data_IF_977255528114
#
_entry.id   IF_977255528114
#
_cell.length_a   1.000
_cell.length_b   1.000
_cell.length_c   1.000
_cell.angle_alpha   90.00
_cell.angle_beta   90.00
_cell.angle_gamma   90.00
#
_symmetry.space_group_name_H-M   'P 1'
#
loop_
_entity.id
_entity.type
_entity.pdbx_description
1 polymer ?
#
# COMPACT_ATOMS: atom_id res chain seq x y z
N UNK A 1 -2.66 3.57 -10.80
CA UNK A 1 -4.48 4.18 -10.78
C UNK A 1 -3.95 5.77 -10.21
N UNK A 2 -3.29 5.90 -9.20
CA UNK A 2 -3.12 7.48 -8.60
C UNK A 2 -2.39 7.89 -9.83
N UNK A 3 -1.21 7.60 -10.58
CA UNK A 3 -0.81 8.06 -11.21
C UNK A 3 -1.55 8.77 -12.80
N UNK A 4 -1.82 7.24 -12.84
CA UNK A 4 -2.97 7.83 -14.01
C UNK A 4 -3.82 9.41 -14.26
N UNK A 5 -4.22 9.54 -12.68
CA UNK A 5 -5.31 10.13 -12.39
C UNK A 5 -3.82 11.64 -12.04
N UNK A 6 -3.65 11.59 -11.95
CA UNK A 6 -2.11 12.65 -11.88
C UNK A 6 -2.20 13.15 -10.71
N UNK A 7 -1.41 12.33 -10.12
CA UNK A 7 -1.08 12.36 -8.57
C UNK A 7 0.18 11.92 -8.70
N UNK A 8 1.03 12.88 -7.56
CA UNK A 8 2.79 12.59 -7.17
C UNK A 8 2.27 11.38 -6.42
N UNK A 9 2.77 10.14 -6.85
CA UNK A 9 2.87 9.10 -5.84
C UNK A 9 4.07 8.85 -5.15
N UNK A 10 4.18 8.21 -3.83
CA UNK A 10 5.28 7.70 -2.81
C UNK A 10 4.57 6.31 -2.55
N UNK A 11 5.58 5.53 -3.43
CA UNK A 11 5.36 3.89 -2.95
C UNK A 11 6.21 3.67 -1.48
N UNK A 12 5.61 2.71 -0.44
CA UNK A 12 6.80 2.03 0.20
C UNK A 12 6.22 0.61 -0.16
N UNK A 13 7.71 0.31 -0.34
CA UNK A 13 7.57 -1.36 -0.43
C UNK A 13 8.92 -2.19 0.29
N UNK A 14 9.26 -3.60 0.77
CA UNK A 14 9.88 -4.24 0.55
C UNK A 14 11.49 -4.96 -0.25
N UNK A 15 12.38 -4.33 0.15
CA UNK A 15 13.93 -4.96 -0.82
C UNK A 15 13.52 -4.35 -2.57
N UNK A 16 14.86 -3.90 -2.77
CA UNK A 16 15.46 -3.64 -3.73
C UNK A 16 14.60 -3.84 -5.22
N UNK A 17 14.44 -5.07 -5.21
CA UNK A 17 13.41 -5.85 -6.70
C UNK A 17 12.18 -5.01 -6.63
N UNK A 18 11.01 -5.04 -5.67
CA UNK A 18 10.00 -4.32 -5.38
C UNK A 18 10.21 -3.33 -5.99
N UNK A 19 10.99 -2.01 -4.90
CA UNK A 19 10.85 -1.14 -5.42
C UNK A 19 11.68 -0.36 -6.49
N UNK A 20 12.41 -1.35 -7.20
CA UNK A 20 12.71 -1.10 -8.76
C UNK A 20 11.96 -0.96 -9.49
N UNK A 21 11.03 -2.27 -9.39
CA UNK A 21 9.74 -2.41 -10.76
C UNK A 21 8.78 -1.12 -10.06
N UNK A 22 8.13 -0.58 -9.24
CA UNK A 22 7.40 0.89 -8.46
C UNK A 22 8.22 1.80 -9.32
N UNK A 23 9.06 1.92 -9.49
CA UNK A 23 9.56 2.86 -9.78
C UNK A 23 9.92 2.93 -11.23
N UNK A 24 10.31 1.96 -11.77
CA UNK A 24 10.93 1.88 -13.33
C UNK A 24 9.53 1.45 -14.35
N UNK A 25 9.07 0.44 -13.94
CA UNK A 25 7.55 -0.25 -14.06
C UNK A 25 6.80 0.39 -13.91
N UNK A 26 6.19 0.66 -12.99
CA UNK A 26 4.84 1.85 -12.76
C UNK A 26 5.02 2.97 -12.34
N UNK A 27 6.31 3.67 -12.71
CA UNK A 27 6.29 5.07 -12.81
C UNK A 27 6.53 5.83 -11.96
N UNK A 28 6.28 5.55 -10.80
CA UNK A 28 6.31 6.35 -9.79
C UNK A 28 6.90 7.52 -9.07
N UNK A 29 6.61 8.08 -8.68
CA UNK A 29 7.68 9.57 -8.18
C UNK A 29 8.73 9.14 -7.50
N UNK A 30 8.36 8.71 -6.16
CA UNK A 30 9.67 8.51 -4.73
C UNK A 30 9.04 6.62 -4.56
N UNK A 31 10.08 6.02 -4.14
CA UNK A 31 9.82 4.75 -4.04
C UNK A 31 10.34 4.81 -2.17
N UNK A 32 10.09 4.45 -1.64
CA UNK A 32 10.78 3.92 -0.12
C UNK A 32 10.80 2.56 0.13
N UNK A 33 12.15 2.20 0.83
CA UNK A 33 12.51 0.80 1.09
C UNK A 33 12.23 0.40 2.36
N UNK A 34 11.34 -0.33 3.10
CA UNK A 34 11.41 -0.10 4.41
C UNK A 34 12.25 -1.05 5.26
N UNK A 35 13.14 -2.19 4.25
CA UNK A 35 13.35 -2.64 4.90
C UNK A 35 15.23 -2.38 5.02
N UNK A 36 15.13 -1.47 4.90
CA UNK A 36 16.65 -1.09 4.39
C UNK A 36 16.65 0.44 4.75
N UNK A 37 15.48 1.06 4.62
CA UNK A 37 15.37 2.58 5.29
C UNK A 37 14.74 2.82 6.82
N UNK A 38 14.67 3.45 7.43
CA UNK A 38 13.91 4.81 8.49
C UNK A 38 12.47 5.41 7.32
N UNK A 39 11.43 5.02 7.36
CA UNK A 39 10.35 5.28 6.76
C UNK A 39 10.21 6.69 6.88
N UNK A 40 10.58 7.05 8.21
CA UNK A 40 10.02 8.47 8.99
C UNK A 40 10.92 9.58 8.20
N UNK A 41 11.80 9.11 8.16
CA UNK A 41 13.17 9.96 7.74
C UNK A 41 13.27 10.06 6.21
N UNK A 42 12.79 9.19 5.32
CA UNK A 42 12.79 8.94 3.87
C UNK A 42 11.41 10.08 3.78
N UNK A 43 10.55 9.75 4.35
CA UNK A 43 9.27 10.97 4.47
C UNK A 43 9.54 12.30 4.51
N UNK A 44 10.41 12.81 5.11
CA UNK A 44 10.78 13.89 5.39
C UNK A 44 11.24 14.37 3.66
N UNK A 45 12.26 14.16 3.42
CA UNK A 45 12.96 14.14 2.25
C UNK A 45 12.08 14.27 0.94
N UNK A 46 11.23 12.67 0.83
CA UNK A 46 10.39 12.57 -0.18
C UNK A 46 8.86 13.14 -0.53
N UNK A 47 7.90 13.37 0.42
CA UNK A 47 6.90 14.01 0.53
C UNK A 47 7.18 15.56 1.22
N UNK A 48 7.87 16.03 0.75
CA UNK A 48 8.49 17.83 1.00
C UNK A 48 7.09 18.81 1.11
N UNK A 49 6.09 18.06 0.15
CA UNK A 49 4.79 18.70 0.09
C UNK A 49 3.11 18.22 0.70
N UNK A 50 4.04 17.42 1.70
CA UNK A 50 3.31 16.63 2.84
C UNK A 50 2.40 15.59 1.59
N UNK A 51 1.54 14.63 2.57
CA UNK A 51 0.59 13.62 2.18
C UNK A 51 -0.98 14.03 2.04
N UNK A 52 -1.64 14.32 0.46
CA UNK A 52 -3.00 14.50 0.56
C UNK A 52 -3.80 13.40 0.63
N UNK A 53 -3.01 12.27 0.59
CA UNK A 53 -4.23 10.88 0.62
C UNK A 53 -3.32 9.94 0.98
N UNK A 54 -3.08 9.01 2.35
CA UNK A 54 -2.74 8.20 2.52
C UNK A 54 -3.08 6.59 2.38
N UNK A 55 -2.96 5.49 1.68
CA UNK A 55 -3.75 4.13 1.19
C UNK A 55 -2.82 3.38 2.05
N UNK A 56 -3.60 2.75 3.24
CA UNK A 56 -2.87 1.89 4.30
C UNK A 56 -3.12 0.79 4.43
N UNK A 57 -2.34 -0.38 3.70
CA UNK A 57 -2.42 -1.90 4.39
C UNK A 57 -1.84 -2.08 5.30
N UNK A 58 -0.95 -1.63 6.25
CA UNK A 58 0.25 -2.00 7.04
C UNK A 58 -0.39 -1.70 8.51
N UNK A 59 -0.81 -1.04 7.96
CA UNK A 59 -0.46 -0.14 9.57
C UNK A 59 0.87 0.20 10.51
N UNK A 60 0.83 -0.09 11.95
CA UNK A 60 1.63 0.30 12.87
C UNK A 60 2.86 1.44 12.49
N UNK A 61 4.07 1.48 12.70
CA UNK A 61 5.20 2.43 12.47
C UNK A 61 4.93 3.12 11.22
N UNK A 62 4.30 2.29 9.88
CA UNK A 62 4.33 3.08 8.90
C UNK A 62 3.17 4.15 8.97
N UNK A 63 2.15 3.78 9.06
CA UNK A 63 0.60 4.45 9.52
C UNK A 63 1.43 5.75 10.57
N UNK A 64 1.98 5.58 11.32
CA UNK A 64 2.22 6.55 12.16
C UNK A 64 3.06 7.61 11.66
N UNK A 65 4.53 7.00 10.97
CA UNK A 65 5.29 7.83 10.24
C UNK A 65 4.37 8.70 9.25
N UNK A 66 3.17 8.06 8.70
CA UNK A 66 2.60 9.00 7.41
C UNK A 66 1.56 10.13 7.94
N UNK A 67 1.20 9.64 9.09
CA UNK A 67 0.02 10.96 9.86
C UNK A 67 1.67 12.28 10.54
N UNK A 68 2.83 11.72 10.86
CA UNK A 68 3.47 13.05 10.68
C UNK A 68 3.45 14.02 9.60
N UNK A 69 3.28 13.53 8.38
CA UNK A 69 3.31 14.20 6.88
C UNK A 69 2.32 14.61 6.42
N UNK A 70 0.65 14.43 7.20
CA UNK A 70 -0.11 14.75 6.19
C UNK A 70 -0.68 15.87 6.04
N UNK A 71 -1.49 16.42 5.10
CA UNK A 71 -1.47 17.77 5.03
C UNK A 71 -3.02 18.40 5.39
N UNK A 72 -3.06 19.57 5.30
CA UNK A 72 -4.55 19.78 6.06
C UNK A 72 -5.69 19.44 5.37
N UNK A 73 -6.77 18.66 5.61
CA UNK A 73 -7.72 18.12 5.17
C UNK A 73 -7.55 16.81 4.58
N UNK A 74 -5.80 16.19 4.56
CA UNK A 74 -5.88 14.84 4.34
C UNK A 74 -7.13 13.48 4.76
N UNK A 75 -6.89 13.00 3.93
CA UNK A 75 -7.58 11.54 3.98
C UNK A 75 -6.61 10.39 3.87
N UNK A 76 -6.88 9.53 4.92
CA UNK A 76 -5.94 8.65 5.32
C UNK A 76 -7.30 7.36 5.14
N UNK A 77 -6.60 6.63 4.21
CA UNK A 77 -7.82 4.67 4.03
C UNK A 77 -6.94 3.63 4.62
N UNK A 78 -7.80 2.88 5.65
CA UNK A 78 -7.55 1.92 6.10
C UNK A 78 -8.03 0.72 5.74
N UNK A 79 -7.15 -0.06 4.80
CA UNK A 79 -7.20 -1.36 4.08
C UNK A 79 -7.61 -2.62 4.77
N UNK A 80 -6.06 -1.99 5.23
CA UNK A 80 -5.41 -3.73 6.28
C UNK A 80 -4.82 -2.96 7.60
N UNK A 81 -3.92 -4.24 8.06
CA UNK A 81 -2.94 -4.04 9.08
C UNK A 81 -2.17 -5.09 9.69
N UNK A 82 -1.67 -5.49 8.47
CA UNK A 82 -0.58 -6.92 8.02
C UNK A 82 0.65 -6.89 9.24
N UNK A 83 0.86 -5.86 9.26
CA UNK A 83 1.90 -5.92 10.85
C UNK A 83 1.46 -6.48 11.82
N UNK A 84 -0.06 -6.11 12.06
CA UNK A 84 -0.36 -7.13 13.29
C UNK A 84 -1.14 -8.81 13.59
N UNK A 85 -1.09 -8.80 12.02
CA UNK A 85 -2.05 -10.06 11.93
C UNK A 85 -1.21 -11.23 12.62
N UNK A 86 0.10 -11.63 12.93
CA UNK A 86 1.00 -12.61 13.13
C UNK A 86 1.46 -12.09 15.09
N UNK A 87 0.72 -10.57 15.82
CA UNK A 87 1.27 -10.35 16.85
C UNK A 87 -0.23 -11.29 17.73
N UNK A 88 0.74 -11.85 18.63
CA UNK A 88 -0.11 -12.31 20.32
C UNK A 88 -0.32 -10.67 20.55
N UNK A 89 0.31 -10.09 21.33
CA UNK A 89 0.08 -8.85 21.77
C UNK A 89 -0.64 -7.96 21.30
N UNK A 90 -2.00 -7.04 21.85
CA UNK A 90 -2.33 -5.83 21.09
C UNK A 90 -1.17 -4.72 20.26
N UNK A 91 -0.98 -4.47 19.28
CA UNK A 91 -0.15 -3.52 18.60
C UNK A 91 -0.74 -2.59 19.40
N UNK A 92 0.28 -1.34 19.45
CA UNK A 92 0.16 0.27 20.17
C UNK A 92 -0.54 0.81 18.90
N UNK A 93 -1.39 1.51 19.01
CA UNK A 93 -1.85 2.75 18.14
C UNK A 93 -0.88 3.54 17.78
N UNK A 94 -1.24 4.49 16.80
CA UNK A 94 -0.37 5.46 16.17
C UNK A 94 -0.66 6.52 17.75
N UNK A 95 0.60 7.08 18.29
CA UNK A 95 0.87 7.96 19.34
C UNK A 95 0.61 9.49 18.74
N UNK A 96 0.35 9.82 17.51
CA UNK A 96 0.14 11.21 17.10
C UNK A 96 -1.26 11.51 16.35
N UNK A 97 -2.13 10.80 16.88
CA UNK A 97 -3.45 10.99 16.05
C UNK A 97 -3.92 12.28 16.63
N UNK A 98 -3.52 12.95 17.01
CA UNK A 98 -3.53 14.51 17.40
C UNK A 98 -3.50 15.04 16.18
N UNK A 99 -2.26 14.92 14.95
CA UNK A 99 -2.00 15.26 13.55
C UNK A 99 -3.72 15.21 12.99
N UNK A 100 -4.65 14.49 13.30
CA UNK A 100 -5.63 14.33 12.62
C UNK A 100 -6.38 15.67 12.74
N UNK A 101 -6.63 16.21 13.79
CA UNK A 101 -7.29 17.48 14.77
C UNK A 101 -6.45 18.91 14.70
N UNK A 102 -4.98 18.47 14.70
CA UNK A 102 -4.14 20.07 13.80
C UNK A 102 -4.35 20.07 12.67
N UNK A 103 -4.66 18.97 11.49
CA UNK A 103 -4.51 19.16 10.16
C UNK A 103 -6.40 18.63 9.86
N UNK A 104 -6.74 18.73 10.71
CA UNK A 104 -8.61 18.26 10.60
C UNK A 104 -8.92 17.60 9.05
N UNK A 105 -7.58 16.20 9.40
CA UNK A 105 -8.16 15.01 8.45
C UNK A 105 -8.83 14.32 8.74
N UNK A 106 -9.25 13.49 7.61
CA UNK A 106 -9.83 11.62 7.85
C UNK A 106 -9.14 11.06 7.64
N UNK A 107 -9.83 10.42 8.78
CA UNK A 107 -9.15 8.22 8.65
C UNK A 107 -10.55 7.54 8.64
N UNK A 108 -10.68 6.85 8.10
CA UNK A 108 -11.28 5.95 7.62
C UNK A 108 -11.23 4.44 6.89
N UNK A 109 -11.70 3.60 7.22
CA UNK A 109 -11.59 2.03 8.00
C UNK A 109 -12.41 1.59 6.16
N UNK A 110 -12.46 1.27 5.36
CA UNK A 110 -13.27 0.43 4.73
C UNK A 110 -13.10 -1.39 4.25
N UNK A 111 -13.88 -2.34 3.87
CA UNK A 111 -13.63 -3.47 3.32
C UNK A 111 -14.17 -3.49 1.62
N UNK A 112 -13.53 -3.54 0.65
CA UNK A 112 -13.75 -4.03 -0.88
C UNK A 112 -15.56 -4.71 -0.56
N UNK A 113 -15.77 -6.25 0.27
CA UNK A 113 -16.78 -6.14 0.46
C UNK A 113 -18.14 -5.22 -0.01
N UNK A 114 -18.03 -3.99 0.61
CA UNK A 114 -18.89 -3.33 0.67
C UNK A 114 -19.66 -2.28 -0.56
N UNK A 115 -18.89 -2.47 -1.47
CA UNK A 115 -18.24 -2.07 -2.92
C UNK A 115 -18.45 -3.29 -3.90
N UNK A 116 -18.49 -4.28 -3.75
CA UNK A 116 -19.19 -5.54 -5.08
C UNK A 116 -20.36 -5.28 -5.34
N UNK A 117 -21.06 -4.60 -4.67
CA UNK A 117 -22.80 -4.85 -5.94
C UNK A 117 -22.77 -3.63 -6.63
N UNK A 118 -21.71 -2.80 -6.43
CA UNK A 118 -21.46 -1.75 -7.66
C UNK A 118 -20.04 -2.14 -7.99
N UNK A 119 -19.34 -2.90 -8.06
CA UNK A 119 -18.04 -2.73 -8.94
C UNK A 119 -17.55 -2.76 -10.06
N UNK A 120 -18.92 -3.37 -10.82
CA UNK A 120 -18.96 -3.34 -12.43
C UNK A 120 -18.42 -2.01 -13.15
N UNK A 121 -18.56 -0.79 -12.54
CA UNK A 121 -17.75 0.49 -13.43
C UNK A 121 -16.31 0.35 -13.23
N UNK A 122 -15.73 -0.06 -11.53
CA UNK A 122 -14.45 0.19 -11.66
C UNK A 122 -13.94 -1.17 -12.50
N UNK A 123 -14.64 -2.25 -12.24
CA UNK A 123 -14.13 -3.25 -13.28
C UNK A 123 -13.48 -2.95 -14.81
N UNK A 124 -14.52 -2.49 -15.54
CA UNK A 124 -14.68 -1.95 -16.85
C UNK A 124 -13.48 -0.91 -16.96
N UNK A 125 -13.24 -0.10 -16.06
CA UNK A 125 -12.04 0.83 -15.96
C UNK A 125 -11.02 0.36 -15.60
N UNK A 126 -10.59 -0.68 -15.09
CA UNK A 126 -9.62 -1.40 -14.59
C UNK A 126 -9.36 -2.25 -16.01
N UNK A 127 -10.62 -2.76 -16.85
CA UNK A 127 -9.90 -3.52 -17.84
C UNK A 127 -9.16 -2.55 -19.48
N UNK A 128 -10.30 -1.21 -19.66
CA UNK A 128 -9.73 -0.57 -20.27
C UNK A 128 -8.28 -0.35 -20.10
N UNK A 129 -8.03 0.20 -18.33
CA UNK A 129 -6.36 0.46 -18.63
C UNK A 129 -5.47 -0.40 -18.87
N UNK A 130 -5.91 -1.73 -18.39
CA UNK A 130 -4.86 -3.01 -18.64
C UNK A 130 -5.19 -3.32 -20.10
N UNK A 131 -5.65 -2.85 -21.08
CA UNK A 131 -6.17 -3.00 -22.94
C UNK A 131 -4.92 -2.13 -23.12
N UNK A 132 -5.14 -0.80 -22.48
CA UNK A 132 -4.18 0.09 -23.17
C UNK A 132 -2.77 0.10 -22.64
N UNK A 133 -2.53 -0.90 -22.01
CA UNK A 133 -1.23 -0.94 -21.67
C UNK A 133 -0.74 0.23 -20.69
N UNK A 134 -1.81 1.04 -19.93
CA UNK A 134 -1.54 2.10 -18.99
C UNK A 134 -1.32 1.19 -16.91
N UNK A 135 -1.91 0.17 -16.95
CA UNK A 135 -2.07 -0.75 -15.90
C UNK A 135 -0.52 -1.86 -15.67
N UNK A 136 0.01 -1.58 -15.05
CA UNK A 136 0.87 -2.78 -14.51
C UNK A 136 0.44 -3.27 -13.45
N UNK A 137 0.87 -5.02 -13.74
CA UNK A 137 1.00 -5.96 -13.08
C UNK A 137 1.54 -7.24 -12.77
N UNK A 138 2.14 -7.65 -11.74
CA UNK A 138 2.92 -8.60 -11.88
C UNK A 138 2.39 -9.68 -10.94
N UNK A 139 2.65 -10.92 -11.08
CA UNK A 139 2.40 -12.09 -10.92
C UNK A 139 3.21 -13.22 -10.03
N UNK A 140 3.32 -13.80 -8.92
CA UNK A 140 3.99 -14.65 -8.39
C UNK A 140 3.22 -16.08 -8.45
N UNK A 141 3.50 -16.69 -9.08
CA UNK A 141 2.64 -18.33 -9.49
C UNK A 141 3.41 -19.09 -8.76
N UNK A 142 2.91 -20.15 -7.62
CA UNK A 142 3.49 -21.47 -7.54
C UNK A 142 2.45 -22.67 -8.03
N UNK A 143 3.20 -23.54 -8.20
CA UNK A 143 2.70 -24.55 -9.10
C UNK A 143 2.69 -25.81 -7.91
N UNK A 144 0.99 -26.61 -7.89
CA UNK A 144 0.53 -27.68 -7.09
C UNK A 144 -0.30 -26.52 -5.66
N UNK A 145 -1.07 -27.53 -5.54
CA UNK A 145 -1.83 -26.79 -4.22
C UNK A 145 -1.40 -27.46 -3.00
N UNK A 146 -0.33 -28.02 -3.03
CA UNK A 146 0.81 -28.67 -1.43
C UNK A 146 1.57 -27.36 -1.32
N UNK A 147 1.89 -26.19 -2.22
CA UNK A 147 2.44 -25.58 -2.11
C UNK A 147 1.33 -24.05 -1.67
N UNK A 148 0.44 -24.34 -0.97
CA UNK A 148 -0.67 -23.20 -0.57
C UNK A 148 0.06 -22.70 0.73
N UNK A 149 0.40 -23.55 1.82
CA UNK A 149 0.87 -22.89 2.95
C UNK A 149 1.93 -22.29 2.28
N UNK A 150 2.85 -22.23 1.98
CA UNK A 150 4.43 -21.93 1.34
C UNK A 150 3.78 -20.53 0.52
N UNK A 151 2.59 -20.36 0.44
CA UNK A 151 2.33 -19.26 -0.95
C UNK A 151 1.80 -18.25 0.35
N UNK A 152 0.97 -18.49 1.20
CA UNK A 152 0.69 -17.78 2.42
C UNK A 152 1.60 -17.30 3.00
N UNK A 153 2.79 -18.29 3.34
CA UNK A 153 3.41 -17.61 4.27
C UNK A 153 4.37 -16.26 3.83
N UNK A 154 5.12 -16.72 2.52
CA UNK A 154 5.42 -16.08 1.64
C UNK A 154 4.66 -14.13 1.62
N UNK A 155 3.64 -14.55 2.01
CA UNK A 155 2.77 -12.41 1.96
C UNK A 155 2.89 -12.32 3.19
N UNK A 156 3.68 -12.95 4.70
CA UNK A 156 3.88 -12.14 5.81
C UNK A 156 5.25 -12.05 5.56
N UNK A 157 6.18 -13.05 5.26
CA UNK A 157 7.57 -12.49 4.88
C UNK A 157 8.33 -11.46 3.85
N UNK A 158 7.05 -11.11 2.94
CA UNK A 158 7.23 -9.99 1.84
C UNK A 158 7.89 -10.65 0.69
N UNK A 159 8.39 -12.07 0.57
CA UNK A 159 8.93 -12.51 -0.48
C UNK A 159 8.27 -12.79 -1.57
N UNK A 160 6.91 -12.95 -1.90
CA UNK A 160 5.91 -12.38 -2.93
C UNK A 160 6.42 -11.16 -3.85
N UNK A 161 6.26 -11.48 -5.13
CA UNK A 161 6.34 -10.23 -6.31
C UNK A 161 5.24 -10.31 -7.09
N UNK A 162 3.89 -8.81 -6.20
CA UNK A 162 3.41 -9.19 -7.17
C UNK A 162 2.08 -9.31 -6.49
N UNK A 163 0.87 -10.24 -6.86
CA UNK A 163 -0.11 -10.92 -6.56
C UNK A 163 0.63 -12.54 -6.09
N UNK A 164 0.49 -13.28 -4.82
CA UNK A 164 0.84 -14.65 -4.92
C UNK A 164 -0.53 -15.28 -5.12
N UNK A 165 -0.25 -16.02 -6.46
CA UNK A 165 -1.15 -17.21 -7.07
C UNK A 165 -0.72 -18.74 -6.72
N UNK A 166 -1.44 -19.64 -6.82
CA UNK A 166 -1.18 -20.93 -6.73
C UNK A 166 -1.93 -21.72 -8.29
N UNK A 167 -1.07 -22.25 -8.82
CA UNK A 167 -1.42 -22.78 -9.96
C UNK A 167 -2.31 -24.59 -9.46
N UNK A 168 -3.16 -25.00 -9.87
CA UNK A 168 -3.53 -26.21 -9.49
C UNK A 168 -3.94 -26.93 -10.81
#
# INVERSE_FOLDING_TARGET
IAKLNGCNVIGIAGGESKCSWLKNDCGLDEVIDYKNSNVADELKTKAKNGIDLFFDNVGGEILESALNHINLNAKVLLCGGISGYNSTEPLPGPRNLMNLVIRRATIEGFLVMDYLPNSQKALEQLEEYLENNQLEHQEDILTGIENCPDALNRLFTGQNIGKQLVEV
#
